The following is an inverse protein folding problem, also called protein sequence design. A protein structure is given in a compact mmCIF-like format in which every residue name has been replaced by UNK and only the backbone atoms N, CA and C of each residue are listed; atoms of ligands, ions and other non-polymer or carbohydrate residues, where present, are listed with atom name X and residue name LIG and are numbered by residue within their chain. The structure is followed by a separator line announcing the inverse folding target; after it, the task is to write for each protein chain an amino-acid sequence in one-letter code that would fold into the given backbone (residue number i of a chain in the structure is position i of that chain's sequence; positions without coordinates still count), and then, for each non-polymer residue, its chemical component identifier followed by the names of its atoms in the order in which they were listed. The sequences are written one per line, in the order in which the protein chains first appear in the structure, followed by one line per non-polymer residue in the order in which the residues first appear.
data_IF_297824721856
#
_entry.id   IF_297824721856
#
_cell.length_a   1.000
_cell.length_b   1.000
_cell.length_c   1.000
_cell.angle_alpha   90.00
_cell.angle_beta   90.00
_cell.angle_gamma   90.00
#
_symmetry.space_group_name_H-M   'P 1'
#
loop_
_entity.id
_entity.type
_entity.pdbx_description
1 polymer ?
#
# COMPACT_ATOMS: atom_id res chain seq x y z
N UNK A 1 -17.04 -6.66 -38.59
CA UNK A 1 -15.32 -6.98 -38.53
C UNK A 1 -14.61 -6.19 -37.75
N UNK A 2 -14.15 -6.34 -36.69
CA UNK A 2 -13.85 -5.12 -36.05
C UNK A 2 -12.42 -5.10 -35.33
N UNK A 3 -11.23 -4.19 -36.40
CA UNK A 3 -9.75 -4.89 -36.32
C UNK A 3 -9.10 -4.29 -35.21
N UNK A 4 -8.93 -5.23 -34.12
CA UNK A 4 -7.60 -4.36 -32.98
C UNK A 4 -6.25 -4.32 -33.76
N UNK A 5 -6.20 -2.94 -33.36
CA UNK A 5 -4.98 -2.57 -33.52
C UNK A 5 -4.16 -2.37 -32.38
N UNK A 6 -3.18 -3.62 -31.73
CA UNK A 6 -2.26 -3.53 -30.64
C UNK A 6 -1.11 -3.01 -31.24
N UNK A 7 -1.32 -1.69 -30.10
CA UNK A 7 -0.14 -0.37 -30.38
C UNK A 7 1.02 -1.15 -29.87
N UNK A 8 2.32 -1.02 -30.48
CA UNK A 8 3.53 -1.13 -30.39
C UNK A 8 3.91 -1.49 -29.01
N UNK A 9 4.81 -2.47 -28.37
CA UNK A 9 5.86 -2.05 -27.28
C UNK A 9 7.00 -1.76 -27.51
N UNK A 10 7.01 -0.56 -26.52
CA UNK A 10 8.53 0.20 -27.37
C UNK A 10 9.34 -0.31 -25.91
N UNK A 11 10.45 -0.20 -25.91
CA UNK A 11 11.47 -0.94 -24.97
C UNK A 11 11.38 -0.75 -23.69
N UNK A 12 12.11 -1.33 -22.99
CA UNK A 12 12.10 -0.66 -21.20
C UNK A 12 13.81 -0.29 -21.16
N UNK A 13 13.31 1.30 -21.17
CA UNK A 13 14.29 2.23 -20.35
C UNK A 13 13.48 2.99 -19.08
N UNK A 14 13.57 2.78 -17.89
CA UNK A 14 14.20 3.98 -16.46
C UNK A 14 13.88 2.73 -16.07
N UNK A 15 15.48 2.67 -15.19
CA UNK A 15 15.50 1.84 -14.18
C UNK A 15 14.86 0.77 -13.22
N UNK A 16 14.62 -0.58 -14.00
CA UNK A 16 13.63 -1.31 -13.39
C UNK A 16 13.66 -1.39 -11.80
N UNK A 17 12.33 -1.03 -11.52
CA UNK A 17 11.87 -0.71 -9.88
C UNK A 17 11.52 -1.86 -9.82
N UNK A 18 11.78 -2.58 -8.96
CA UNK A 18 11.75 -4.24 -8.37
C UNK A 18 9.67 -3.79 -8.30
N UNK A 19 9.44 -5.48 -8.80
CA UNK A 19 7.77 -4.97 -8.77
C UNK A 19 7.38 -5.30 -6.82
N UNK A 20 6.24 -4.66 -6.94
CA UNK A 20 5.70 -4.90 -5.16
C UNK A 20 5.73 -6.39 -5.00
N UNK A 21 4.77 -6.73 -5.43
CA UNK A 21 5.47 -8.50 -5.69
C UNK A 21 6.58 -9.47 -5.15
N UNK A 22 7.11 -8.74 -5.65
CA UNK A 22 8.27 -9.73 -5.15
C UNK A 22 9.53 -9.17 -4.22
N UNK A 23 8.81 -7.79 -3.65
CA UNK A 23 9.47 -6.94 -2.64
C UNK A 23 8.23 -7.59 -1.39
N UNK A 24 6.94 -7.88 -1.35
CA UNK A 24 6.07 -8.27 -0.59
C UNK A 24 6.50 -10.04 -0.25
N UNK A 25 7.05 -10.86 -1.23
CA UNK A 25 7.58 -12.07 -1.41
C UNK A 25 8.79 -12.03 -0.47
N UNK A 26 9.63 -11.19 -0.58
CA UNK A 26 11.21 -10.88 0.06
C UNK A 26 10.68 -10.79 1.52
N UNK A 27 9.91 -10.04 1.89
CA UNK A 27 9.20 -9.57 3.20
C UNK A 27 8.52 -10.92 4.05
N UNK A 28 7.86 -11.91 3.32
CA UNK A 28 7.38 -12.84 3.46
C UNK A 28 8.34 -13.87 4.19
N UNK A 29 9.26 -13.69 3.29
CA UNK A 29 10.73 -15.05 4.13
C UNK A 29 11.33 -14.41 5.04
N UNK A 30 11.29 -12.89 5.26
CA UNK A 30 12.09 -12.70 6.68
C UNK A 30 11.28 -13.15 7.72
N UNK A 31 9.64 -13.33 7.90
CA UNK A 31 8.87 -12.98 8.96
C UNK A 31 8.49 -14.67 8.87
N UNK A 32 9.35 -15.85 7.53
CA UNK A 32 9.34 -17.41 8.22
C UNK A 32 7.83 -18.18 7.72
N UNK A 33 6.70 -17.30 7.42
CA UNK A 33 5.59 -18.05 7.26
C UNK A 33 6.11 -18.35 4.87
N UNK A 34 5.29 -19.70 5.14
CA UNK A 34 5.29 -19.63 3.59
C UNK A 34 4.15 -18.70 3.03
N UNK A 35 4.81 -18.59 1.35
CA UNK A 35 3.80 -17.47 0.75
C UNK A 35 2.77 -17.67 0.80
N UNK A 36 1.75 -16.95 1.40
CA UNK A 36 0.43 -17.26 0.97
C UNK A 36 0.00 -17.40 -0.15
N UNK A 37 -0.70 -18.97 -0.68
CA UNK A 37 -1.37 -18.61 -1.90
C UNK A 37 -2.48 -17.69 -1.60
N UNK A 38 -2.89 -16.70 -2.42
CA UNK A 38 -3.69 -15.58 -2.41
C UNK A 38 -4.80 -16.16 -2.29
N UNK A 39 -5.43 -16.04 -0.75
CA UNK A 39 -6.45 -16.45 -0.29
C UNK A 39 -6.65 -15.95 1.10
N UNK A 40 -7.40 -15.31 1.71
CA UNK A 40 -8.08 -14.56 2.54
C UNK A 40 -7.15 -14.16 4.02
N UNK A 41 -6.62 -13.52 3.99
CA UNK A 41 -6.16 -13.02 5.39
C UNK A 41 -6.50 -12.55 5.96
N UNK A 42 -7.21 -13.18 7.64
CA UNK A 42 -7.97 -12.88 8.81
C UNK A 42 -7.40 -11.65 9.59
N UNK A 43 -7.98 -10.45 9.48
CA UNK A 43 -7.34 -9.44 10.27
C UNK A 43 -7.40 -9.66 11.61
N UNK A 44 -6.07 -9.77 12.07
CA UNK A 44 -5.27 -10.10 13.29
C UNK A 44 -4.59 -8.88 13.39
N UNK A 45 -4.38 -7.99 14.94
CA UNK A 45 -3.53 -7.39 15.20
C UNK A 45 -1.96 -8.12 15.05
N UNK A 46 -1.85 -9.66 15.13
CA UNK A 46 -0.92 -10.01 15.17
C UNK A 46 -0.32 -10.52 13.70
N UNK A 47 -1.25 -10.16 12.89
CA UNK A 47 -0.53 -10.31 11.34
C UNK A 47 0.92 -9.84 10.92
N UNK A 48 1.30 -10.12 9.77
CA UNK A 48 2.50 -9.53 9.44
C UNK A 48 2.42 -8.13 9.30
N UNK A 49 1.15 -7.39 8.82
CA UNK A 49 1.20 -6.05 8.62
C UNK A 49 0.70 -5.24 9.76
N UNK A 50 -0.10 -5.70 11.06
CA UNK A 50 0.04 -5.49 11.93
C UNK A 50 1.01 -4.86 12.71
N UNK A 51 1.80 -6.25 12.73
CA UNK A 51 3.44 -6.19 13.20
C UNK A 51 4.21 -5.04 13.10
N UNK A 52 4.38 -4.91 11.16
CA UNK A 52 5.14 -3.99 10.75
C UNK A 52 4.26 -2.62 10.82
N UNK A 53 2.99 -2.27 11.04
CA UNK A 53 2.71 -1.35 11.45
C UNK A 53 3.12 -0.41 12.71
N UNK A 54 2.59 -1.79 13.98
CA UNK A 54 3.03 -1.64 15.29
C UNK A 54 4.15 -1.05 15.42
N UNK A 55 5.43 -1.78 14.93
CA UNK A 55 6.52 -1.83 15.01
C UNK A 55 7.42 -0.16 14.20
N UNK A 56 6.49 0.34 12.96
CA UNK A 56 7.11 1.52 12.37
C UNK A 56 6.71 2.57 13.81
N UNK A 57 5.45 2.52 13.89
CA UNK A 57 4.75 3.46 15.08
C UNK A 57 5.72 3.75 15.80
N UNK A 58 5.68 2.77 16.85
CA UNK A 58 6.77 2.42 17.72
C UNK A 58 8.64 3.18 17.70
N UNK A 59 9.13 2.92 16.59
CA UNK A 59 10.08 3.70 15.72
C UNK A 59 10.09 5.24 15.83
N UNK A 60 8.86 5.02 14.88
CA UNK A 60 8.49 7.32 14.72
C UNK A 60 8.86 7.69 16.28
N UNK A 61 7.64 7.00 16.88
CA UNK A 61 7.56 7.75 18.08
C UNK A 61 9.25 8.14 18.90
N UNK A 62 9.84 6.96 19.27
CA UNK A 62 11.36 6.51 20.13
C UNK A 62 12.14 7.47 18.93
N UNK A 63 11.45 7.98 17.61
CA UNK A 63 12.83 9.04 17.49
C UNK A 63 12.33 10.44 17.42
N UNK A 64 11.88 10.40 18.44
CA UNK A 64 11.46 12.25 18.90
C UNK A 64 12.30 12.55 19.41
N UNK A 65 12.99 13.82 19.53
CA UNK A 65 14.29 14.24 20.08
C UNK A 65 13.88 14.59 21.76
N UNK A 66 12.74 14.24 22.28
CA UNK A 66 12.50 14.55 23.63
C UNK A 66 12.70 12.27 24.27
N UNK A 67 12.04 12.13 23.67
CA UNK A 67 12.72 10.71 23.90
C UNK A 67 13.94 10.12 23.75
N UNK A 68 14.56 10.93 22.53
CA UNK A 68 16.48 10.37 21.91
C UNK A 68 17.15 10.86 23.47
N UNK A 69 16.82 11.36 24.25
CA UNK A 69 17.50 11.71 25.59
C UNK A 69 17.68 10.62 26.43
N UNK A 70 16.55 9.67 26.26
CA UNK A 70 16.75 7.95 27.11
C UNK A 70 17.95 7.25 26.36
N UNK A 71 18.96 6.72 27.33
CA UNK A 71 19.98 5.76 27.02
C UNK A 71 19.47 4.79 25.88
N UNK A 72 18.76 4.12 26.34
CA UNK A 72 18.00 2.73 26.09
C UNK A 72 16.92 3.42 24.54
N UNK A 73 16.62 4.19 24.86
CA UNK A 73 15.39 4.81 23.18
C UNK A 73 16.50 5.27 22.70
N UNK A 74 17.73 6.03 22.56
CA UNK A 74 18.53 6.43 21.51
C UNK A 74 19.48 4.83 20.96
N UNK A 75 19.90 4.06 21.58
CA UNK A 75 20.39 2.88 21.75
C UNK A 75 19.39 1.78 20.53
N UNK A 76 18.04 2.09 20.96
CA UNK A 76 17.19 0.90 20.27
C UNK A 76 16.95 1.63 18.87
N UNK A 77 17.02 3.09 18.92
CA UNK A 77 16.78 3.90 17.62
C UNK A 77 17.84 3.73 16.34
N UNK A 78 19.40 3.55 17.25
CA UNK A 78 20.45 3.55 16.31
C UNK A 78 20.40 2.23 16.01
N UNK A 79 20.44 0.97 16.77
CA UNK A 79 20.28 -0.58 16.34
C UNK A 79 19.78 -0.59 15.69
N UNK A 80 18.36 -0.28 15.56
CA UNK A 80 17.34 -0.63 14.02
C UNK A 80 17.30 0.14 13.06
N UNK A 81 18.09 1.32 12.62
CA UNK A 81 17.64 2.42 11.82
C UNK A 81 17.52 1.64 10.35
N UNK A 82 18.89 1.13 10.57
CA UNK A 82 18.89 0.56 8.89
C UNK A 82 18.04 -0.30 8.49
N UNK A 83 17.04 -1.61 9.54
CA UNK A 83 16.71 -2.71 9.45
C UNK A 83 15.34 -1.57 9.23
N UNK A 84 15.07 -0.63 10.12
CA UNK A 84 13.90 -0.22 9.54
C UNK A 84 13.46 0.45 8.42
N UNK A 85 14.49 1.22 7.49
CA UNK A 85 14.86 1.58 6.17
C UNK A 85 14.42 0.65 5.56
N UNK A 86 15.41 -0.48 5.61
CA UNK A 86 15.12 -1.63 4.37
C UNK A 86 13.55 -2.54 4.56
N UNK A 87 13.23 -2.32 5.66
CA UNK A 87 11.45 -2.71 6.11
C UNK A 87 10.57 -1.87 5.29
N UNK A 88 11.07 -0.78 5.44
CA UNK A 88 9.74 0.58 4.46
C UNK A 88 10.20 0.46 3.06
N UNK A 89 11.13 0.05 2.88
CA UNK A 89 12.28 -0.27 1.20
C UNK A 89 11.46 -1.34 0.48
N UNK A 90 11.06 -2.41 1.43
CA UNK A 90 9.94 -3.21 0.68
C UNK A 90 8.39 -3.40 0.88
N UNK A 91 8.01 -2.41 1.59
CA UNK A 91 6.23 -1.99 1.38
C UNK A 91 5.91 -1.43 0.35
N UNK A 92 5.05 -1.32 -0.28
CA UNK A 92 4.62 -0.47 -0.92
C UNK A 92 4.11 0.78 -0.34
N UNK A 93 4.62 1.58 -1.87
CA UNK A 93 4.27 3.51 -1.53
C UNK A 93 3.98 3.84 -2.58
N UNK A 94 3.50 5.02 -2.75
CA UNK A 94 2.66 5.52 -3.88
C UNK A 94 3.74 6.08 -5.00
N UNK A 95 5.17 5.94 -4.16
CA UNK A 95 6.10 5.87 -5.51
C UNK A 95 6.45 5.09 -6.31
N UNK A 96 5.80 3.45 -5.84
CA UNK A 96 5.65 2.89 -6.91
C UNK A 96 4.64 2.74 -8.48
N UNK A 97 3.83 4.10 -7.72
CA UNK A 97 2.56 4.33 -8.98
C UNK A 97 3.34 5.75 -9.75
N UNK A 98 3.31 5.61 -11.55
CA UNK A 98 2.75 6.72 -12.04
C UNK A 98 1.11 7.29 -12.64
N UNK A 99 0.53 8.53 -11.78
CA UNK A 99 -0.49 8.66 -12.01
C UNK A 99 -1.06 9.18 -13.40
N UNK A 100 -2.02 8.55 -14.02
CA UNK A 100 -2.14 8.54 -15.79
C UNK A 100 -3.24 9.82 -15.41
N UNK A 101 -4.46 9.38 -14.54
CA UNK A 101 -5.80 9.86 -14.65
C UNK A 101 -6.61 9.96 -13.58
N UNK A 102 -7.41 11.52 -12.87
CA UNK A 102 -7.68 11.91 -11.94
C UNK A 102 -9.37 10.92 -12.81
N UNK A 103 -10.30 10.13 -11.71
CA UNK A 103 -11.46 9.54 -12.19
C UNK A 103 -12.63 9.85 -11.19
N UNK A 104 -12.14 9.73 -9.62
CA UNK A 104 -13.09 10.49 -9.05
C UNK A 104 -12.77 11.48 -7.47
N UNK A 105 -13.47 12.64 -7.45
CA UNK A 105 -12.71 13.62 -6.49
C UNK A 105 -13.91 13.68 -5.48
N UNK A 106 -14.22 13.02 -4.57
CA UNK A 106 -14.39 13.04 -3.14
C UNK A 106 -14.48 13.74 -2.38
N UNK A 107 -15.44 14.08 -0.96
CA UNK A 107 -14.84 15.69 -0.15
C UNK A 107 -13.67 14.98 0.51
N UNK A 108 -13.13 13.32 1.29
CA UNK A 108 -12.35 12.68 1.81
C UNK A 108 -11.63 12.07 1.03
N UNK A 109 -11.95 11.73 -0.28
CA UNK A 109 -11.17 10.63 -0.84
C UNK A 109 -10.61 11.28 -2.53
N UNK A 110 -9.44 11.12 -3.17
CA UNK A 110 -9.79 10.84 -4.63
C UNK A 110 -9.40 9.27 -5.16
N UNK A 111 -9.94 9.20 -6.17
CA UNK A 111 -9.63 8.42 -6.54
C UNK A 111 -8.92 8.74 -8.38
N UNK A 112 -8.16 7.54 -8.18
CA UNK A 112 -6.96 8.58 -9.65
C UNK A 112 -6.47 6.89 -10.49
N UNK A 113 -6.64 7.23 -11.87
CA UNK A 113 -5.82 5.77 -12.61
C UNK A 113 -4.54 6.13 -11.99
N UNK A 114 -3.69 4.62 -11.78
CA UNK A 114 -2.17 4.71 -11.94
C UNK A 114 -2.09 3.00 -12.52
N UNK A 115 -0.75 3.53 -12.76
CA UNK A 115 -0.21 2.42 -12.95
C UNK A 115 1.08 1.97 -12.83
N UNK A 116 1.36 0.80 -12.25
CA UNK A 116 2.34 -0.12 -11.75
C UNK A 116 3.88 0.50 -12.25
N UNK A 117 5.22 0.82 -11.92
CA UNK A 117 5.98 1.59 -12.81
C UNK A 117 6.85 0.08 -13.31
N UNK A 118 6.69 -0.67 -11.88
CA UNK A 118 7.84 -2.32 -12.39
C UNK A 118 7.10 -3.03 -13.40
N UNK A 119 5.64 -3.60 -13.06
CA UNK A 119 4.69 -4.41 -14.30
C UNK A 119 4.10 -3.50 -15.34
N UNK A 120 3.82 -2.08 -14.56
CA UNK A 120 2.91 -1.75 -16.31
C UNK A 120 1.96 -1.90 -15.92
N UNK A 121 1.60 -2.46 -15.12
CA UNK A 121 0.02 -2.92 -14.50
C UNK A 121 -1.23 -1.42 -14.23
N UNK A 122 -2.61 -1.27 -14.57
CA UNK A 122 -3.00 -0.45 -14.58
C UNK A 122 -4.20 -0.52 -13.49
N UNK A 123 -4.21 0.31 -12.53
CA UNK A 123 -5.37 0.14 -11.17
C UNK A 123 -6.01 1.45 -10.97
N UNK A 124 -7.25 1.22 -10.31
CA UNK A 124 -7.70 2.40 -9.44
C UNK A 124 -6.97 2.73 -8.42
N UNK A 125 -6.22 3.74 -8.01
CA UNK A 125 -6.08 4.15 -6.68
C UNK A 125 -6.82 5.14 -5.43
N UNK A 126 -7.35 4.81 -4.54
CA UNK A 126 -8.22 5.57 -3.98
C UNK A 126 -7.25 6.14 -2.66
N UNK A 127 -7.13 7.41 -2.74
CA UNK A 127 -6.20 8.33 -1.73
C UNK A 127 -7.08 8.60 -0.78
N UNK A 128 -7.10 8.89 0.36
CA UNK A 128 -7.99 9.36 1.90
C UNK A 128 -6.71 9.85 2.71
N UNK A 129 -7.56 11.05 3.12
CA UNK A 129 -6.89 12.27 4.18
C UNK A 129 -6.99 11.72 5.36
N UNK A 130 -5.81 11.25 6.00
CA UNK A 130 -5.78 10.65 7.62
C UNK A 130 -6.29 11.80 8.75
N UNK A 131 -5.96 13.43 8.15
CA UNK A 131 -6.48 14.26 8.98
C UNK A 131 -7.96 14.62 9.15
N UNK A 132 -8.41 14.20 7.33
CA UNK A 132 -10.13 14.16 7.43
C UNK A 132 -10.64 13.31 7.86
N UNK A 133 -10.21 11.82 7.56
CA UNK A 133 -10.65 11.00 8.26
C UNK A 133 -10.86 11.02 9.96
N UNK A 134 -9.81 11.51 10.40
CA UNK A 134 -9.71 11.94 12.12
C UNK A 134 -10.83 12.83 12.57
N UNK A 135 -11.23 14.01 11.61
CA UNK A 135 -11.71 14.78 12.24
C UNK A 135 -13.40 14.87 12.21
N UNK A 136 -13.59 13.04 11.28
CA UNK A 136 -15.29 13.02 11.34
C UNK A 136 -15.30 11.71 12.13
N UNK A 137 -14.26 10.88 12.86
CA UNK A 137 -14.60 9.97 13.10
C UNK A 137 -14.90 8.65 12.36
N UNK A 138 -14.56 8.95 10.83
CA UNK A 138 -14.52 7.91 9.59
C UNK A 138 -13.59 6.81 9.86
N UNK A 139 -12.45 6.29 10.80
CA UNK A 139 -12.04 5.42 10.48
C UNK A 139 -12.06 4.19 9.95
N UNK A 140 -13.32 3.92 10.93
CA UNK A 140 -13.60 2.50 10.73
C UNK A 140 -14.32 2.17 9.48
N UNK A 141 -14.88 3.60 8.49
CA UNK A 141 -15.07 3.23 7.43
C UNK A 141 -14.25 2.84 6.39
N UNK A 142 -12.73 3.09 6.94
CA UNK A 142 -11.76 2.70 6.22
C UNK A 142 -11.38 1.45 6.03
N UNK A 143 -11.83 0.68 7.43
CA UNK A 143 -11.31 -0.83 7.98
C UNK A 143 -12.43 -1.69 7.13
N UNK A 144 -13.57 -1.08 7.22
CA UNK A 144 -14.68 -1.58 6.02
C UNK A 144 -14.75 -1.50 5.05
N UNK A 145 -14.00 -0.64 4.47
CA UNK A 145 -14.00 -1.08 2.83
C UNK A 145 -12.90 -1.83 2.84
N UNK A 146 -11.45 -1.66 2.97
CA UNK A 146 -10.60 -2.31 2.72
C UNK A 146 -10.59 -4.03 2.72
N UNK A 147 -11.84 -4.41 4.07
CA UNK A 147 -11.96 -5.50 4.58
C UNK A 147 -13.44 -6.14 3.11
N UNK A 148 -14.14 -5.22 2.55
CA UNK A 148 -15.12 -6.11 1.79
C UNK A 148 -14.37 -5.95 0.80
N UNK A 149 -13.06 -5.11 0.09
CA UNK A 149 -12.60 -5.33 -0.70
C UNK A 149 -11.59 -6.64 -0.83
N UNK A 150 -10.84 -6.61 -0.02
CA UNK A 150 -9.89 -8.13 0.45
C UNK A 150 -10.35 -9.25 0.33
N UNK A 151 -12.00 -9.04 1.06
CA UNK A 151 -12.66 -10.33 0.88
C UNK A 151 -13.24 -11.24 0.06
N UNK A 152 -13.97 -9.96 -0.76
CA UNK A 152 -15.00 -10.33 -2.12
C UNK A 152 -14.19 -11.43 -2.95
N UNK A 153 -14.95 -12.24 -3.34
CA UNK A 153 -14.87 -13.15 -4.38
C UNK A 153 -16.21 -12.78 -5.21
N UNK A 154 -16.69 -11.85 -4.88
CA UNK A 154 -18.26 -11.63 -6.30
C UNK A 154 -17.27 -11.06 -7.45
N UNK A 155 -17.61 -11.03 -8.65
CA UNK A 155 -17.76 -10.42 -9.74
C UNK A 155 -17.85 -8.89 -9.90
N UNK A 156 -18.35 -8.64 -8.76
CA UNK A 156 -19.36 -7.33 -8.57
C UNK A 156 -18.68 -6.17 -8.00
N UNK A 157 -17.78 -6.91 -6.93
CA UNK A 157 -17.25 -5.86 -6.45
C UNK A 157 -15.36 -5.81 -6.98
N UNK A 158 -14.68 -4.96 -7.02
CA UNK A 158 -13.59 -4.86 -7.41
C UNK A 158 -12.39 -6.05 -6.42
N UNK A 159 -11.46 -6.26 -6.86
CA UNK A 159 -10.61 -6.84 -6.12
C UNK A 159 -9.64 -5.99 -5.46
N UNK A 160 -9.12 -5.57 -3.86
CA UNK A 160 -8.01 -5.17 -3.63
C UNK A 160 -6.68 -6.00 -3.89
N UNK A 161 -5.76 -4.93 -4.86
CA UNK A 161 -5.05 -5.41 -4.91
C UNK A 161 -3.44 -5.07 -3.77
N UNK A 162 -3.62 -3.92 -3.56
CA UNK A 162 -2.79 -3.27 -2.39
C UNK A 162 -3.36 -2.88 -1.44
N UNK A 163 -2.78 -2.33 0.02
CA UNK A 163 -3.06 -1.80 1.16
C UNK A 163 -2.37 -1.05 1.89
N UNK A 164 -2.03 0.21 1.57
CA UNK A 164 -0.57 1.12 2.08
C UNK A 164 -0.62 2.29 2.40
N UNK A 165 -0.05 3.16 3.65
CA UNK A 165 -0.09 4.33 4.39
C UNK A 165 1.20 5.30 4.20
N UNK A 166 1.07 5.93 4.46
CA UNK A 166 1.74 7.13 4.29
C UNK A 166 1.69 8.14 5.64
N UNK A 167 2.63 9.14 5.79
CA UNK A 167 2.42 10.29 6.65
C UNK A 167 0.60 10.46 6.54
N UNK A 168 0.48 10.84 5.65
CA UNK A 168 -0.82 12.45 5.32
C UNK A 168 -2.02 11.33 4.94
N UNK A 169 -1.90 10.30 4.40
CA UNK A 169 -2.90 9.69 3.59
C UNK A 169 -3.38 7.72 3.54
N UNK A 170 -3.55 7.33 3.58
CA UNK A 170 -4.37 5.67 3.14
C UNK A 170 -4.42 5.45 1.83
N UNK A 171 -4.01 4.53 1.19
CA UNK A 171 -3.98 4.13 0.09
C UNK A 171 -4.71 2.58 -0.01
N UNK A 172 -5.74 2.31 -1.15
CA UNK A 172 -6.56 1.69 -1.68
C UNK A 172 -6.16 1.22 -2.89
N UNK A 173 -5.50 0.65 -3.23
CA UNK A 173 -5.49 0.13 -4.77
C UNK A 173 -6.09 -1.18 -5.24
N UNK A 174 -6.42 -0.99 -6.28
CA UNK A 174 -7.76 -2.10 -6.51
C UNK A 174 -7.95 -1.93 -8.00
N UNK A 175 -8.33 -2.87 -8.86
CA UNK A 175 -9.12 -3.81 -9.88
C UNK A 175 -9.61 -1.72 -10.76
N UNK A 176 -8.89 -1.57 -12.07
CA UNK A 176 -9.74 -0.51 -12.61
C UNK A 176 -10.91 -1.15 -13.18
N UNK A 177 -11.84 -0.16 -13.51
CA UNK A 177 -12.85 -0.61 -14.22
C UNK A 177 -13.42 0.33 -15.26
N UNK A 178 -12.85 0.41 -16.41
CA UNK A 178 -12.91 1.31 -17.56
C UNK A 178 -14.36 1.88 -17.81
N UNK A 179 -15.76 0.93 -17.55
CA UNK A 179 -16.56 1.28 -17.91
C UNK A 179 -17.30 2.38 -17.25
N UNK A 180 -16.62 2.65 -15.98
CA UNK A 180 -17.58 4.28 -15.14
C UNK A 180 -19.09 3.56 -14.60
N UNK A 181 -19.46 5.32 -14.36
CA UNK A 181 -21.27 5.72 -13.95
C UNK A 181 -20.96 6.68 -14.71
#
# INVERSE_FOLDING_TARGET
MLKFKYGVRNPPEASASEPIASRASRLNLFFQGKPPLMTQQQMSALSREGMLDALFALFEECSQPALMKMKHVSSFVQKYSDTIAELRELQPSARDFEVRSLVGCGHFAEVQVVREKATGDVYAMKIMKKKALLAQEQVSFFEEERNILSRSTSPWIPQLQYAFQDKNNLYLVMEYQPGGD
#
